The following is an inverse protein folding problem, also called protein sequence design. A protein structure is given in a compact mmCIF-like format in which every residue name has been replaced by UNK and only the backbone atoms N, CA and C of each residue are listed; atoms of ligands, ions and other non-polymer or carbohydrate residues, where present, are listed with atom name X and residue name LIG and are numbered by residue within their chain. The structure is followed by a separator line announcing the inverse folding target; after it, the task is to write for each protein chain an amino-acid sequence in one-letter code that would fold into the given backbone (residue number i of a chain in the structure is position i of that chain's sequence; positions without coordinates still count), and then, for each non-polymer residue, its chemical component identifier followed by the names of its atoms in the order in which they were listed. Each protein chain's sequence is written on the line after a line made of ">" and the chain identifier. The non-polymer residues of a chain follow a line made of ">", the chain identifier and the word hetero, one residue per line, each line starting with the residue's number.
data_IF_665714095999
#
_entry.id   IF_665714095999
#
_cell.length_a   1.000
_cell.length_b   1.000
_cell.length_c   1.000
_cell.angle_alpha   90.00
_cell.angle_beta   90.00
_cell.angle_gamma   90.00
#
_symmetry.space_group_name_H-M   'P 1'
#
loop_
_entity.id
_entity.type
_entity.pdbx_description
1 polymer ?
#
# COMPACT_ATOMS: atom_id res chain seq x y z
N UNK A 1 43.46 15.49 37.08
CA UNK A 1 42.48 14.51 36.87
C UNK A 1 41.31 14.94 36.15
N UNK A 2 40.91 16.19 35.31
CA UNK A 2 39.53 16.49 34.57
C UNK A 2 39.80 16.28 33.10
N UNK A 3 41.52 15.15 32.62
CA UNK A 3 41.16 15.33 31.25
C UNK A 3 40.56 14.12 30.98
N UNK A 4 41.07 13.25 31.66
CA UNK A 4 40.57 11.80 31.28
C UNK A 4 38.83 11.57 31.47
N UNK A 5 38.23 11.99 32.24
CA UNK A 5 36.96 12.19 32.33
C UNK A 5 36.08 12.48 31.14
N UNK A 6 36.57 13.36 30.43
CA UNK A 6 36.12 13.98 29.19
C UNK A 6 36.44 12.86 28.12
N UNK A 7 37.65 12.02 28.37
CA UNK A 7 37.94 11.08 26.71
C UNK A 7 36.86 10.05 27.13
N UNK A 8 36.94 9.63 28.29
CA UNK A 8 35.62 8.53 29.13
C UNK A 8 34.50 8.36 28.36
N UNK A 9 33.67 10.23 28.18
CA UNK A 9 32.59 10.32 28.37
C UNK A 9 32.28 10.60 26.86
N UNK A 10 33.61 11.51 26.04
CA UNK A 10 33.39 10.85 24.81
C UNK A 10 33.56 9.67 24.23
N UNK A 11 33.99 8.83 24.77
CA UNK A 11 33.99 7.36 24.13
C UNK A 11 32.99 6.53 24.17
N UNK A 12 32.00 6.70 25.42
CA UNK A 12 30.34 6.54 25.75
C UNK A 12 29.80 6.96 24.75
N UNK A 13 29.67 8.33 23.99
CA UNK A 13 28.79 8.91 23.65
C UNK A 13 28.77 8.02 22.15
N UNK A 14 30.17 8.01 21.49
CA UNK A 14 30.28 7.79 20.39
C UNK A 14 30.40 5.99 20.46
N UNK A 15 30.34 5.52 21.13
CA UNK A 15 30.06 3.81 20.93
C UNK A 15 28.15 3.72 21.29
N UNK A 16 27.92 4.82 22.00
CA UNK A 16 26.16 4.65 21.93
C UNK A 16 25.45 5.21 20.43
N UNK A 17 26.26 5.85 20.09
CA UNK A 17 25.45 6.82 18.53
C UNK A 17 26.31 5.39 17.74
N UNK A 18 27.14 4.97 17.63
CA UNK A 18 27.53 3.91 16.47
C UNK A 18 26.16 2.64 16.91
N UNK A 19 26.19 1.99 18.44
CA UNK A 19 25.17 1.02 18.09
C UNK A 19 23.57 1.75 18.46
N UNK A 20 23.10 2.91 18.58
CA UNK A 20 22.33 3.31 17.87
C UNK A 20 22.67 3.47 15.82
N UNK A 21 23.33 3.92 15.42
CA UNK A 21 23.37 3.45 14.17
C UNK A 21 23.22 2.05 13.39
N UNK A 22 23.97 1.35 14.28
CA UNK A 22 23.86 0.23 13.83
C UNK A 22 22.38 -0.84 14.34
N UNK A 23 21.78 0.09 15.05
CA UNK A 23 20.49 -0.50 15.51
C UNK A 23 19.66 -0.56 14.54
N UNK A 24 19.70 0.95 13.43
CA UNK A 24 18.72 1.32 12.22
C UNK A 24 18.90 0.68 11.50
N UNK A 25 19.98 0.10 11.09
CA UNK A 25 20.33 -0.96 9.48
C UNK A 25 19.75 -2.34 9.83
N UNK A 26 18.51 -2.93 11.05
CA UNK A 26 18.34 -3.70 10.24
C UNK A 26 18.38 -4.84 8.98
N UNK A 27 19.52 -5.40 8.47
CA UNK A 27 19.80 -6.22 7.67
C UNK A 27 20.16 -7.48 7.73
N UNK A 28 19.99 -8.38 6.58
CA UNK A 28 20.02 -9.68 6.84
C UNK A 28 21.51 -9.98 6.46
N UNK A 29 21.89 -11.35 6.63
CA UNK A 29 23.57 -11.54 6.42
C UNK A 29 24.34 -11.09 4.75
N UNK A 30 23.09 -11.12 4.04
CA UNK A 30 24.18 -10.18 2.69
C UNK A 30 23.57 -9.19 2.46
N UNK A 31 23.54 -8.21 3.45
CA UNK A 31 23.31 -6.79 3.67
C UNK A 31 22.16 -6.41 3.21
N UNK A 32 21.07 -6.88 2.91
CA UNK A 32 19.95 -6.42 2.18
C UNK A 32 18.90 -5.99 4.09
N UNK A 33 17.86 -4.78 3.54
CA UNK A 33 17.12 -4.63 4.40
C UNK A 33 16.39 -5.99 4.60
N UNK A 34 16.10 -6.36 5.95
CA UNK A 34 15.45 -6.80 6.64
C UNK A 34 13.40 -6.35 6.17
N UNK A 35 12.85 -7.12 4.98
CA UNK A 35 11.53 -7.26 4.81
C UNK A 35 10.31 -7.69 6.16
N UNK A 36 9.23 -6.42 6.32
CA UNK A 36 8.12 -5.99 6.89
C UNK A 36 7.59 -7.63 6.34
N UNK A 37 6.86 -8.25 7.36
CA UNK A 37 5.91 -9.14 6.60
C UNK A 37 4.74 -8.30 6.28
N UNK A 38 4.14 -7.17 6.09
CA UNK A 38 3.38 -6.30 5.34
C UNK A 38 3.81 -6.78 4.35
N UNK A 39 2.77 -6.93 3.27
CA UNK A 39 3.04 -7.27 2.06
C UNK A 39 1.77 -7.07 1.29
N UNK A 40 1.44 -6.96 -0.01
CA UNK A 40 0.65 -7.03 -1.31
C UNK A 40 1.38 -7.66 -2.29
N UNK A 41 1.03 -8.80 -2.29
CA UNK A 41 1.14 -9.73 -3.79
C UNK A 41 0.29 -9.90 -4.55
N UNK A 42 0.55 -9.27 -5.98
CA UNK A 42 -0.75 -9.66 -6.72
C UNK A 42 0.33 -10.21 -8.61
N UNK A 43 -0.74 -10.93 -9.10
CA UNK A 43 -0.23 -11.09 -10.15
C UNK A 43 -1.47 -10.22 -11.29
N UNK A 44 -0.79 -9.45 -12.33
CA UNK A 44 -1.26 -9.05 -13.68
C UNK A 44 -1.41 -9.34 -14.78
N UNK A 45 -2.21 -10.30 -15.46
CA UNK A 45 -2.22 -10.77 -16.66
C UNK A 45 -0.44 -11.59 -16.43
N UNK A 46 -0.36 -12.40 -15.44
CA UNK A 46 0.43 -12.92 -15.60
C UNK A 46 1.59 -12.66 -14.95
N UNK A 47 1.41 -11.72 -14.88
CA UNK A 47 3.43 -11.28 -14.50
C UNK A 47 3.14 -10.85 -12.42
N UNK A 48 4.32 -11.20 -12.04
CA UNK A 48 3.94 -11.03 -10.57
C UNK A 48 4.31 -9.40 -9.97
N UNK A 49 3.88 -9.20 -9.25
CA UNK A 49 3.48 -8.11 -8.30
C UNK A 49 3.98 -7.96 -7.02
N UNK A 50 4.77 -7.31 -6.63
CA UNK A 50 4.72 -7.22 -5.26
C UNK A 50 4.96 -5.51 -4.46
N UNK A 51 4.63 -5.50 -3.34
CA UNK A 51 5.00 -4.17 -2.52
C UNK A 51 5.11 -4.63 -0.97
N UNK A 52 6.19 -4.79 -0.94
CA UNK A 52 7.10 -4.80 0.71
C UNK A 52 8.16 -4.19 0.64
N UNK A 53 7.65 -3.22 1.84
CA UNK A 53 8.73 -2.10 2.81
C UNK A 53 10.07 -2.42 3.38
N UNK A 54 10.67 -2.34 3.76
CA UNK A 54 11.84 -2.76 4.70
C UNK A 54 11.22 -2.64 6.25
N UNK A 55 11.70 -3.46 6.86
CA UNK A 55 10.57 -3.32 8.36
C UNK A 55 10.74 -2.31 8.79
N UNK A 56 12.04 -1.53 8.91
CA UNK A 56 12.77 -0.06 9.47
C UNK A 56 12.61 0.90 7.85
N UNK A 57 11.92 1.76 8.28
CA UNK A 57 11.75 2.73 6.73
C UNK A 57 11.97 4.20 7.19
N UNK A 58 12.67 5.01 6.25
CA UNK A 58 13.36 6.53 6.61
C UNK A 58 12.54 7.12 7.49
N UNK A 59 12.95 7.77 7.80
CA UNK A 59 11.71 9.36 8.57
C UNK A 59 10.62 9.74 6.82
N UNK A 60 9.78 10.14 7.28
CA UNK A 60 9.05 10.72 6.06
C UNK A 60 8.35 9.86 5.19
N UNK A 61 9.33 8.11 4.97
CA UNK A 61 8.57 7.69 4.29
C UNK A 61 7.53 7.13 4.28
N UNK A 62 6.15 6.88 3.35
CA UNK A 62 4.49 6.04 3.71
C UNK A 62 4.85 4.92 3.67
N UNK A 63 4.16 4.28 4.50
CA UNK A 63 4.37 2.66 4.88
C UNK A 63 3.02 2.50 3.53
N UNK A 64 3.71 1.25 2.85
CA UNK A 64 2.99 0.65 1.65
C UNK A 64 3.06 -0.84 1.82
N UNK A 65 2.00 -1.97 1.62
CA UNK A 65 0.46 -1.46 1.83
C UNK A 65 -0.46 -0.63 2.58
N UNK A 66 -1.12 -0.10 2.42
CA UNK A 66 -1.71 0.10 4.01
C UNK A 66 -3.53 0.50 3.80
N UNK A 67 -4.02 0.08 4.82
CA UNK A 67 -5.16 0.80 5.26
C UNK A 67 -5.58 2.14 5.84
N UNK A 68 -6.25 2.79 5.07
CA UNK A 68 -6.98 4.02 5.57
C UNK A 68 -8.15 4.06 6.20
N UNK A 69 -8.49 3.83 7.79
CA UNK A 69 -9.85 4.19 8.38
C UNK A 69 -10.24 5.20 8.24
N UNK A 70 -10.98 6.22 7.38
CA UNK A 70 -11.08 7.29 7.60
C UNK A 70 -13.07 7.42 8.34
N UNK A 71 -12.23 8.73 9.01
CA UNK A 71 -14.00 9.02 9.71
C UNK A 71 -14.11 10.71 9.68
N UNK A 72 -14.81 11.11 8.92
CA UNK A 72 -14.53 12.60 8.44
C UNK A 72 -16.22 12.95 8.86
N UNK A 73 -16.84 14.33 8.97
CA UNK A 73 -18.11 13.98 9.72
C UNK A 73 -19.31 13.92 8.64
N UNK A 74 -19.44 13.36 7.31
CA UNK A 74 -20.01 12.98 6.61
C UNK A 74 -19.81 11.44 5.60
N UNK A 75 -18.62 11.51 6.18
CA UNK A 75 -17.40 10.50 5.34
C UNK A 75 -16.75 9.31 6.29
N UNK A 76 -17.39 8.02 5.83
CA UNK A 76 -16.68 7.02 6.37
C UNK A 76 -16.37 5.71 5.61
N UNK A 77 -15.06 5.76 5.56
CA UNK A 77 -14.98 4.36 4.54
C UNK A 77 -13.40 4.02 4.90
N UNK A 78 -13.20 2.60 4.13
CA UNK A 78 -11.40 2.36 4.07
C UNK A 78 -11.09 2.92 2.66
N UNK A 79 -9.65 2.79 2.91
CA UNK A 79 -9.03 2.75 1.75
C UNK A 79 -7.81 2.41 1.66
N UNK A 80 -7.54 1.76 0.79
CA UNK A 80 -6.62 0.71 1.08
C UNK A 80 -5.54 1.36 -0.64
N UNK A 81 -4.40 1.19 -0.03
CA UNK A 81 -3.33 1.82 -1.04
C UNK A 81 -2.24 1.03 -0.78
N UNK A 82 -1.63 0.73 -2.37
CA UNK A 82 -0.20 0.24 -2.59
C UNK A 82 0.88 0.63 -3.93
N UNK A 83 2.22 0.98 -3.64
CA UNK A 83 2.88 0.53 -4.46
C UNK A 83 3.24 -0.10 -5.22
N UNK A 84 3.29 -1.07 -6.18
CA UNK A 84 3.43 -2.49 -7.04
C UNK A 84 4.62 -2.59 -7.49
N UNK A 85 5.76 -3.15 -7.68
CA UNK A 85 6.57 -3.57 -8.13
C UNK A 85 6.88 -4.89 -8.67
N UNK A 86 7.63 -5.16 -9.84
CA UNK A 86 7.87 -6.75 -10.30
C UNK A 86 8.78 -7.22 -9.82
N UNK A 87 8.29 -8.37 -9.37
CA UNK A 87 9.29 -9.65 -8.69
C UNK A 87 10.61 -9.74 -9.13
N UNK A 88 10.62 -9.31 -10.53
CA UNK A 88 11.25 -10.22 -11.03
C UNK A 88 12.66 -9.11 -11.64
N UNK A 89 12.04 -7.66 -11.42
CA UNK A 89 12.96 -6.57 -11.57
C UNK A 89 11.96 -5.95 -10.63
N UNK A 90 12.68 -5.87 -9.34
CA UNK A 90 12.24 -4.02 -8.25
C UNK A 90 13.07 -3.67 -8.31
N UNK A 91 14.26 -3.44 -9.44
CA UNK A 91 14.71 -2.11 -9.58
C UNK A 91 14.05 -0.81 -10.78
N UNK A 92 12.97 -1.84 -11.23
CA UNK A 92 12.16 -1.49 -12.31
C UNK A 92 11.63 -0.13 -11.98
N UNK A 93 11.38 1.37 -12.41
CA UNK A 93 10.96 1.95 -11.57
C UNK A 93 9.34 2.11 -12.60
N UNK A 94 8.34 1.21 -12.94
CA UNK A 94 6.52 1.22 -13.04
C UNK A 94 6.72 1.22 -12.15
N UNK A 95 6.19 2.63 -11.30
CA UNK A 95 5.20 3.03 -10.55
C UNK A 95 3.70 2.53 -10.72
N UNK A 96 3.34 1.63 -11.10
CA UNK A 96 2.02 0.87 -10.90
C UNK A 96 1.45 1.11 -9.71
N UNK A 97 0.44 2.08 -9.55
CA UNK A 97 -0.36 1.89 -7.63
C UNK A 97 -1.34 0.96 -8.24
N UNK A 98 -2.21 0.42 -6.79
CA UNK A 98 -3.24 -0.14 -6.82
C UNK A 98 -3.89 0.38 -5.64
N UNK A 99 -5.24 0.40 -5.70
CA UNK A 99 -5.87 1.30 -4.79
C UNK A 99 -7.87 0.43 -5.06
N UNK A 100 -7.84 0.64 -3.31
CA UNK A 100 -9.46 0.74 -3.38
C UNK A 100 -10.24 1.13 -2.35
N UNK A 101 -11.55 1.50 -2.58
CA UNK A 101 -11.87 2.73 -1.76
C UNK A 101 -13.61 1.57 -1.43
N UNK A 102 -13.85 1.34 0.07
CA UNK A 102 -15.33 0.69 0.37
C UNK A 102 -15.80 1.76 1.48
N UNK A 103 -16.75 2.29 0.82
CA UNK A 103 -17.82 2.80 2.16
C UNK A 103 -18.11 2.09 3.22
N UNK A 104 -18.30 2.44 4.63
CA UNK A 104 -18.48 2.11 5.96
C UNK A 104 -19.65 2.62 5.92
N UNK A 105 -21.20 2.29 5.85
CA UNK A 105 -22.11 2.75 7.01
C UNK A 105 -21.74 1.80 8.76
N UNK A 106 -20.68 0.55 8.36
CA UNK A 106 -20.67 -0.32 9.89
C UNK A 106 -19.44 -0.24 9.59
N UNK A 107 -18.91 -1.30 10.33
CA UNK A 107 -17.41 -1.74 10.46
C UNK A 107 -17.16 -3.38 9.57
N UNK A 108 -16.27 -3.10 8.87
CA UNK A 108 -15.95 -4.13 8.05
C UNK A 108 -16.41 -5.58 8.15
N UNK A 109 -16.75 -6.48 7.92
CA UNK A 109 -17.40 -7.64 8.32
C UNK A 109 -16.26 -8.56 7.44
N UNK A 110 -15.62 -9.30 8.36
CA UNK A 110 -14.79 -10.92 7.80
C UNK A 110 -15.60 -11.29 6.99
N UNK A 111 -14.79 -12.01 5.77
CA UNK A 111 -15.67 -12.52 4.89
C UNK A 111 -16.66 -12.23 3.99
N UNK A 112 -16.90 -11.33 4.21
CA UNK A 112 -18.05 -10.26 3.43
C UNK A 112 -17.20 -10.01 2.17
N UNK A 113 -17.92 -10.19 0.85
CA UNK A 113 -17.82 -9.90 -0.12
C UNK A 113 -18.01 -7.91 -0.72
N UNK A 114 -17.52 -7.40 -1.37
CA UNK A 114 -17.10 -5.90 -1.56
C UNK A 114 -17.05 -5.83 -2.73
N UNK A 115 -18.02 -5.85 -3.70
CA UNK A 115 -18.04 -5.71 -5.30
C UNK A 115 -17.36 -4.34 -5.39
N UNK A 116 -16.96 -4.01 -6.61
CA UNK A 116 -16.61 -2.56 -7.22
C UNK A 116 -17.12 -2.64 -8.25
N UNK A 117 -17.49 -1.30 -9.60
CA UNK A 117 -18.67 -1.22 -10.40
C UNK A 117 -18.30 -0.10 -10.56
N UNK A 118 -17.17 0.02 -11.72
CA UNK A 118 -17.05 1.30 -12.37
C UNK A 118 -18.06 2.23 -12.97
N UNK A 119 -18.29 3.49 -13.12
CA UNK A 119 -18.92 4.16 -13.74
C UNK A 119 -18.58 4.40 -15.04
N UNK A 120 -19.54 4.50 -16.00
CA UNK A 120 -19.94 4.33 -17.46
C UNK A 120 -19.25 5.42 -17.96
N UNK A 121 -18.65 5.68 -18.50
CA UNK A 121 -17.52 6.38 -19.03
C UNK A 121 -16.68 6.84 -18.63
N UNK A 122 -16.26 6.38 -17.31
CA UNK A 122 -15.02 6.93 -16.36
C UNK A 122 -14.35 6.14 -15.94
N UNK A 123 -14.04 4.98 -16.91
CA UNK A 123 -13.29 3.45 -16.42
C UNK A 123 -11.72 4.49 -16.48
N UNK A 124 -11.55 5.06 -17.90
CA UNK A 124 -9.99 5.78 -17.53
C UNK A 124 -10.42 7.16 -17.91
N UNK A 125 -9.22 7.09 -16.79
CA UNK A 125 -9.23 9.05 -16.56
C UNK A 125 -7.70 9.50 -16.52
N UNK A 126 -7.39 10.77 -17.21
CA UNK A 126 -6.11 11.14 -17.51
C UNK A 126 -6.07 12.36 -16.20
N UNK A 127 -4.76 12.78 -16.20
CA UNK A 127 -4.36 13.83 -15.29
C UNK A 127 -4.79 14.13 -13.78
N UNK A 128 -4.66 15.21 -13.32
CA UNK A 128 -4.49 15.58 -11.73
C UNK A 128 -5.45 15.94 -11.34
N UNK A 129 -6.62 16.46 -12.41
CA UNK A 129 -7.80 17.06 -12.18
C UNK A 129 -9.24 15.85 -11.65
N UNK A 130 -8.55 14.69 -11.49
CA UNK A 130 -9.35 13.47 -11.31
C UNK A 130 -9.76 13.28 -9.73
N UNK A 131 -8.38 14.09 -8.90
CA UNK A 131 -8.97 13.65 -7.58
C UNK A 131 -10.53 14.01 -7.00
N UNK A 132 -11.13 15.19 -7.85
CA UNK A 132 -12.28 15.56 -7.37
C UNK A 132 -13.85 14.92 -7.69
N UNK A 133 -13.70 14.52 -8.14
CA UNK A 133 -14.58 13.63 -9.06
C UNK A 133 -15.43 11.94 -8.09
N UNK A 134 -14.19 11.37 -7.82
CA UNK A 134 -14.25 10.33 -6.80
C UNK A 134 -13.66 10.07 -5.42
N UNK A 135 -13.41 11.28 -5.25
CA UNK A 135 -13.35 11.70 -3.92
C UNK A 135 -14.47 11.88 -2.63
N UNK A 136 -15.97 11.48 -3.08
CA UNK A 136 -16.86 10.90 -2.91
C UNK A 136 -16.96 10.01 -2.03
N UNK A 137 -18.20 9.40 -1.80
CA UNK A 137 -18.18 8.25 -0.65
C UNK A 137 -18.62 6.95 -1.58
N UNK A 138 -18.02 6.92 -2.86
CA UNK A 138 -18.22 6.20 -3.66
C UNK A 138 -17.52 4.45 -3.62
N UNK A 139 -17.31 3.42 -3.60
CA UNK A 139 -16.69 2.49 -3.76
C UNK A 139 -16.13 2.49 -5.28
N UNK A 140 -14.95 2.10 -4.86
CA UNK A 140 -14.14 2.30 -6.55
C UNK A 140 -12.79 1.53 -6.14
N UNK A 141 -12.38 0.51 -7.57
CA UNK A 141 -11.17 -0.58 -7.22
C UNK A 141 -10.40 0.59 -8.18
N UNK A 142 -9.46 1.14 -8.22
CA UNK A 142 -8.16 1.21 -9.60
C UNK A 142 -6.76 1.34 -9.76
N UNK A 143 -6.22 0.88 -10.38
CA UNK A 143 -5.07 0.94 -10.93
C UNK A 143 -4.37 2.42 -11.54
N UNK A 144 -3.08 2.84 -10.95
CA UNK A 144 -2.98 3.68 -11.48
C UNK A 144 -1.40 3.66 -12.20
N UNK A 145 -1.45 4.18 -13.30
CA UNK A 145 -0.25 3.89 -14.20
C UNK A 145 0.27 5.30 -14.89
N UNK A 146 1.50 5.43 -14.65
CA UNK A 146 1.87 7.21 -14.97
C UNK A 146 0.90 8.02 -14.33
N UNK A 147 0.33 8.88 -15.57
CA UNK A 147 -0.50 9.87 -15.12
C UNK A 147 -2.50 9.31 -15.20
N UNK A 148 -2.53 7.49 -15.70
CA UNK A 148 -3.92 7.23 -16.11
C UNK A 148 -4.05 6.35 -14.66
N UNK A 149 -5.25 6.79 -14.47
CA UNK A 149 -6.39 5.71 -13.57
C UNK A 149 -7.02 5.07 -14.39
N UNK A 150 -7.24 4.14 -14.67
CA UNK A 150 -7.74 2.34 -14.57
C UNK A 150 -8.66 2.28 -13.43
N UNK A 151 -10.16 2.55 -13.58
CA UNK A 151 -11.13 2.05 -12.72
C UNK A 151 -12.33 0.79 -13.06
N UNK A 152 -11.54 -0.43 -12.24
CA UNK A 152 -11.92 -1.56 -12.53
C UNK A 152 -13.64 -2.00 -12.01
N UNK A 153 -13.86 -3.70 -12.36
CA UNK A 153 -14.83 -4.00 -11.57
C UNK A 153 -14.09 -5.19 -10.57
N UNK A 154 -14.84 -6.03 -10.18
CA UNK A 154 -14.55 -7.18 -9.19
C UNK A 154 -14.57 -6.65 -7.73
N UNK A 155 -14.11 -7.69 -6.56
CA UNK A 155 -14.26 -8.26 -5.64
C UNK A 155 -13.07 -8.03 -4.96
N UNK A 156 -13.47 -7.52 -3.80
CA UNK A 156 -12.42 -7.67 -2.20
C UNK A 156 -13.28 -8.85 -1.28
N UNK A 157 -12.33 -9.33 -1.05
CA UNK A 157 -12.82 -9.97 0.71
C UNK A 157 -12.08 -10.09 1.66
N UNK A 158 -12.46 -9.79 2.77
CA UNK A 158 -11.24 -9.47 4.35
C UNK A 158 -11.36 -10.49 4.59
N UNK A 159 -10.35 -11.26 5.20
CA UNK A 159 -10.05 -12.42 5.99
C UNK A 159 -9.22 -12.24 7.25
N UNK A 160 -8.95 -10.95 7.61
CA UNK A 160 -8.65 -10.41 9.07
C UNK A 160 -9.31 -8.61 8.62
N UNK A 161 -9.35 -8.19 9.86
CA UNK A 161 -9.73 -6.84 9.81
C UNK A 161 -10.12 -6.55 11.34
N UNK A 162 -9.15 -6.13 11.77
CA UNK A 162 -9.05 -5.80 13.21
C UNK A 162 -8.34 -4.37 13.82
N UNK A 163 -8.94 -3.34 14.13
CA UNK A 163 -8.52 -1.55 14.52
C UNK A 163 -7.51 -1.67 15.72
N UNK A 164 -8.00 -2.71 16.58
CA UNK A 164 -7.07 -3.14 17.94
C UNK A 164 -5.65 -3.36 17.55
N UNK A 165 -5.43 -4.16 17.16
CA UNK A 165 -4.37 -4.93 16.74
C UNK A 165 -3.58 -3.56 15.36
N UNK A 166 -4.56 -3.02 14.67
CA UNK A 166 -4.19 -2.38 13.64
C UNK A 166 -3.90 -3.29 12.28
N UNK A 167 -4.65 -4.39 12.06
CA UNK A 167 -4.16 -5.23 10.80
C UNK A 167 -5.00 -5.84 10.15
N UNK A 168 -5.06 -5.58 8.69
CA UNK A 168 -5.94 -6.31 8.11
C UNK A 168 -5.28 -6.99 6.74
N UNK A 169 -5.81 -8.28 6.70
CA UNK A 169 -5.88 -9.49 5.31
C UNK A 169 -6.89 -9.33 4.40
N UNK A 170 -6.67 -10.02 3.23
CA UNK A 170 -7.53 -10.27 2.63
C UNK A 170 -7.17 -10.35 1.03
N UNK A 171 -7.99 -10.94 0.46
CA UNK A 171 -8.30 -11.11 -1.24
C UNK A 171 -8.84 -9.63 -1.93
N UNK A 172 -7.88 -9.60 -3.14
CA UNK A 172 -8.59 -9.28 -4.51
C UNK A 172 -8.63 -9.88 -5.66
N UNK A 173 -9.44 -9.60 -6.51
CA UNK A 173 -9.72 -10.48 -7.59
C UNK A 173 -10.73 -9.21 -8.72
N UNK A 174 -9.90 -8.67 -9.55
CA UNK A 174 -10.69 -7.41 -10.15
C UNK A 174 -9.88 -7.28 -11.57
N UNK A 175 -10.81 -6.68 -11.95
CA UNK A 175 -10.18 -6.42 -13.96
C UNK A 175 -10.52 -5.20 -14.36
N UNK A 176 -10.03 -4.32 -15.28
CA UNK A 176 -9.79 -3.16 -15.72
C UNK A 176 -9.60 -3.18 -16.86
N UNK A 177 -9.76 -1.77 -17.61
CA UNK A 177 -10.15 -1.73 -18.98
C UNK A 177 -8.42 -1.22 -19.12
N UNK A 178 -8.03 -1.93 -20.54
CA UNK A 178 -6.79 -2.24 -20.93
C UNK A 178 -6.90 -0.81 -22.57
N UNK A 179 -5.86 -0.06 -22.87
CA UNK A 179 -5.70 0.43 -23.87
C UNK A 179 -4.88 0.11 -24.65
N UNK A 180 -4.20 -0.52 -23.98
CA UNK A 180 -2.85 -1.07 -24.68
C UNK A 180 -2.48 -1.38 -25.77
N UNK A 181 -3.77 -1.29 -26.49
CA UNK A 181 -3.65 -1.92 -27.87
C UNK A 181 -4.88 -1.87 -29.11
N UNK A 182 -5.39 -0.71 -28.84
CA UNK A 182 -6.91 -0.92 -29.95
C UNK A 182 -7.30 -1.63 -30.00
N UNK A 183 -7.63 -3.01 -29.34
CA UNK A 183 -8.63 -3.90 -28.76
C UNK A 183 -8.99 -3.24 -27.30
N UNK A 184 -10.30 -3.67 -26.94
CA UNK A 184 -10.43 -3.79 -25.37
C UNK A 184 -9.64 -4.79 -24.77
N UNK A 185 -8.61 -4.94 -24.73
CA UNK A 185 -8.25 -6.36 -24.01
C UNK A 185 -8.28 -5.44 -22.12
N UNK A 186 -8.57 -7.00 -21.71
CA UNK A 186 -9.56 -6.59 -19.53
C UNK A 186 -7.84 -6.62 -19.36
N UNK A 187 -7.68 -6.26 -18.16
CA UNK A 187 -6.47 -6.26 -17.40
C UNK A 187 -6.92 -6.72 -16.39
N UNK A 188 -6.48 -8.47 -15.98
CA UNK A 188 -6.99 -9.26 -14.74
C UNK A 188 -5.69 -8.94 -13.16
N UNK A 189 -6.54 -8.55 -12.31
CA UNK A 189 -5.53 -8.21 -10.90
C UNK A 189 -5.88 -9.54 -10.04
N UNK A 190 -5.31 -10.65 -9.53
CA UNK A 190 -5.69 -11.57 -8.61
C UNK A 190 -4.19 -11.09 -7.63
N UNK A 191 -4.62 -10.94 -6.39
CA UNK A 191 -4.03 -10.37 -5.43
C UNK A 191 -4.05 -10.89 -3.42
N UNK A 192 -3.00 -10.74 -2.22
CA UNK A 192 -3.31 -10.84 -1.49
C UNK A 192 -2.70 -9.84 -0.43
N UNK A 193 -3.70 -9.28 0.24
CA UNK A 193 -2.66 -8.97 0.87
C UNK A 193 -2.68 -8.59 2.28
N UNK A 194 -1.79 -8.17 3.10
CA UNK A 194 -1.30 -8.48 4.72
C UNK A 194 -1.20 -6.61 5.04
N UNK A 195 -1.73 -5.91 5.08
CA UNK A 195 -1.33 -4.39 6.17
C UNK A 195 -2.15 -3.78 7.19
N UNK A 196 -1.58 -2.19 7.44
CA UNK A 196 -1.76 -2.13 8.32
C UNK A 196 -2.86 -1.17 8.34
N UNK A 197 -3.63 -0.99 9.41
CA UNK A 197 -5.11 -0.50 9.25
C UNK A 197 -4.52 1.16 9.87
N UNK A 198 -4.10 1.83 9.91
CA UNK A 198 -4.20 3.45 10.36
C UNK A 198 -5.79 4.40 10.60
N UNK A 199 -6.03 5.08 11.50
CA UNK A 199 -7.15 5.98 11.21
C UNK A 199 -6.73 7.14 10.86
N UNK A 200 -7.53 7.59 10.14
CA UNK A 200 -7.38 9.19 9.70
C UNK A 200 -8.01 10.05 10.15
N UNK A 201 -8.43 11.24 11.00
CA UNK A 201 -9.49 11.84 10.76
C UNK A 201 -9.17 13.44 10.23
#
# INVERSE_FOLDING_TARGET
>A
MIRYTKLTFDLYRNVILIFMTLSLFACDKDGNPLLSALSFKCEIDGVKYKDQMPLVIPPGAKRSPIIHHVIDNDAKYIHFSSSLKREENPKDEGSVSFGFRIPMDKNIVVGKTYNFIPIDGKEILEGIDNLIYLEGSLPFVRLLNVDTFYYGNGTVVFTEFDLESKRARGKVQVTFPSELQNTKSEVHLNGEFFCQVQRAY
#
